data_IF_097075191217
#
_entry.id   IF_097075191217
#
_cell.length_a   1.000
_cell.length_b   1.000
_cell.length_c   1.000
_cell.angle_alpha   90.00
_cell.angle_beta   90.00
_cell.angle_gamma   90.00
#
_symmetry.space_group_name_H-M   'P 1'
#
loop_
_entity.id
_entity.type
_entity.pdbx_description
1 polymer ?
#
# COMPACT_ATOMS: atom_id res chain seq x y z
N UNK A 1 16.39 -19.38 -40.86
CA UNK A 1 16.48 -19.75 -39.56
C UNK A 1 16.82 -18.35 -38.54
N UNK A 2 17.54 -17.58 -39.22
CA UNK A 2 18.55 -15.90 -38.28
C UNK A 2 17.10 -15.21 -38.04
N UNK A 3 15.87 -14.89 -38.90
CA UNK A 3 15.13 -14.54 -39.00
C UNK A 3 13.75 -15.00 -37.53
N UNK A 4 14.24 -15.82 -37.24
CA UNK A 4 13.03 -16.68 -36.73
C UNK A 4 13.84 -16.54 -35.40
N UNK A 5 14.88 -16.94 -35.00
CA UNK A 5 16.09 -16.63 -33.76
C UNK A 5 16.01 -15.17 -33.65
N UNK A 6 15.46 -14.38 -34.69
CA UNK A 6 16.16 -12.75 -34.21
C UNK A 6 14.39 -12.56 -33.49
N UNK A 7 13.07 -12.75 -34.15
CA UNK A 7 12.24 -12.43 -33.26
C UNK A 7 11.96 -13.56 -32.06
N UNK A 8 12.13 -14.58 -32.19
CA UNK A 8 12.26 -15.14 -30.29
C UNK A 8 13.07 -14.07 -29.54
N UNK A 9 14.52 -13.84 -29.97
CA UNK A 9 15.30 -13.32 -29.23
C UNK A 9 14.67 -11.97 -28.46
N UNK A 10 13.82 -11.03 -29.71
CA UNK A 10 12.67 -9.59 -29.70
C UNK A 10 12.13 -10.02 -28.66
N UNK A 11 11.12 -11.45 -28.56
CA UNK A 11 10.00 -11.61 -27.75
C UNK A 11 10.21 -12.17 -26.10
N UNK A 12 11.76 -12.65 -26.36
CA UNK A 12 12.23 -13.02 -24.84
C UNK A 12 12.80 -11.33 -24.35
N UNK A 13 13.38 -10.54 -24.92
CA UNK A 13 13.75 -9.23 -24.21
C UNK A 13 12.18 -8.58 -23.71
N UNK A 14 11.24 -8.27 -24.45
CA UNK A 14 9.66 -8.32 -24.02
C UNK A 14 9.62 -8.74 -22.62
N UNK A 15 9.58 -10.15 -23.09
CA UNK A 15 8.58 -10.79 -21.74
C UNK A 15 9.84 -10.51 -20.38
N UNK A 16 11.16 -10.70 -20.20
CA UNK A 16 11.83 -10.16 -19.82
C UNK A 16 11.45 -8.79 -18.70
N UNK A 17 11.67 -7.28 -19.87
CA UNK A 17 10.86 -6.31 -19.38
C UNK A 17 9.68 -6.46 -18.58
N UNK A 18 8.41 -7.17 -18.90
CA UNK A 18 7.65 -7.16 -18.47
C UNK A 18 7.64 -8.04 -16.96
N UNK A 19 8.31 -9.15 -17.47
CA UNK A 19 8.23 -9.52 -15.49
C UNK A 19 9.24 -8.43 -14.69
N UNK A 20 10.28 -7.90 -15.34
CA UNK A 20 10.62 -6.52 -13.97
C UNK A 20 9.34 -5.87 -13.95
N UNK A 21 9.11 -5.29 -14.49
CA UNK A 21 8.16 -4.46 -14.24
C UNK A 21 6.58 -4.90 -13.06
N UNK A 22 6.68 -6.40 -13.13
CA UNK A 22 5.24 -7.05 -12.92
C UNK A 22 6.20 -7.21 -11.06
N UNK A 23 7.18 -6.92 -11.13
CA UNK A 23 7.71 -7.29 -9.56
C UNK A 23 8.20 -6.12 -9.22
N UNK A 24 8.48 -4.89 -9.74
CA UNK A 24 8.82 -4.09 -9.33
C UNK A 24 6.96 -3.24 -8.95
N UNK A 25 5.82 -3.31 -9.89
CA UNK A 25 4.51 -2.69 -9.55
C UNK A 25 4.50 -3.89 -8.22
N UNK A 26 4.30 -4.85 -7.94
CA UNK A 26 4.28 -5.95 -7.11
C UNK A 26 5.01 -5.09 -5.50
N UNK A 27 6.31 -5.50 -5.38
CA UNK A 27 6.27 -4.91 -4.31
C UNK A 27 6.40 -3.59 -3.99
N UNK A 28 6.19 -2.49 -5.18
CA UNK A 28 5.92 -1.22 -4.79
C UNK A 28 4.49 -1.19 -4.14
N UNK A 29 3.32 -2.30 -4.55
CA UNK A 29 1.82 -2.25 -3.98
C UNK A 29 2.38 -2.66 -2.55
N UNK A 30 3.06 -3.97 -2.22
CA UNK A 30 3.37 -4.52 -1.27
C UNK A 30 3.66 -3.67 -0.14
N UNK A 31 4.61 -2.83 -0.19
CA UNK A 31 5.49 -1.94 -0.04
C UNK A 31 4.30 -0.36 0.35
N UNK A 32 3.38 -0.01 -0.29
CA UNK A 32 2.04 0.63 -0.19
C UNK A 32 1.34 -0.08 1.06
N UNK A 33 0.91 -1.25 0.85
CA UNK A 33 -0.26 -1.90 1.79
C UNK A 33 0.34 -1.92 3.33
N UNK A 34 1.73 -2.38 3.20
CA UNK A 34 2.42 -2.49 4.45
C UNK A 34 2.95 -1.91 5.20
N UNK A 35 2.97 -0.25 4.76
CA UNK A 35 3.77 0.71 5.16
C UNK A 35 3.57 1.16 6.76
N UNK A 36 4.65 1.57 7.46
CA UNK A 36 4.36 1.52 8.58
C UNK A 36 4.42 0.72 9.65
N UNK A 37 4.03 -0.62 8.79
CA UNK A 37 3.97 -1.84 10.06
C UNK A 37 5.25 -2.30 10.58
N UNK A 38 4.80 -1.79 11.92
CA UNK A 38 6.04 -2.43 12.97
C UNK A 38 5.30 -3.62 13.56
N UNK A 39 6.24 -4.95 14.30
CA UNK A 39 5.91 -5.88 14.80
C UNK A 39 4.39 -5.58 15.74
N UNK A 40 4.24 -4.79 16.18
CA UNK A 40 3.09 -4.32 17.22
C UNK A 40 1.73 -3.67 16.55
N UNK A 41 1.91 -3.82 14.98
CA UNK A 41 0.88 -3.39 14.17
C UNK A 41 0.26 -4.25 13.66
N UNK A 42 -1.35 -4.03 13.78
CA UNK A 42 -2.50 -4.76 13.41
C UNK A 42 -3.49 -4.44 12.51
N UNK A 43 -4.11 -4.94 11.40
CA UNK A 43 -4.62 -4.61 10.42
C UNK A 43 -6.92 -4.80 11.27
N UNK A 44 -7.18 -3.90 10.92
CA UNK A 44 -8.65 -3.93 11.24
C UNK A 44 -9.33 -3.68 10.08
N UNK A 45 -10.33 -4.75 9.68
CA UNK A 45 -11.15 -4.37 8.68
C UNK A 45 -12.75 -4.04 8.99
N UNK A 46 -12.89 -2.71 8.38
CA UNK A 46 -14.51 -1.63 9.24
C UNK A 46 -15.10 -2.76 7.32
N UNK A 47 -15.73 -3.79 7.59
CA UNK A 47 -17.17 -3.89 6.68
C UNK A 47 -18.36 -3.16 7.46
N UNK A 48 -19.26 -3.11 6.78
CA UNK A 48 -20.83 -2.71 7.14
C UNK A 48 -21.01 -1.78 7.91
N UNK A 49 -19.94 -0.78 7.42
CA UNK A 49 -20.71 0.59 8.70
C UNK A 49 -21.40 1.43 7.17
N UNK A 50 -22.38 1.66 7.92
CA UNK A 50 -23.03 2.90 7.42
C UNK A 50 -22.46 4.73 7.81
N UNK A 51 -21.53 5.06 7.66
CA UNK A 51 -21.03 5.67 8.02
C UNK A 51 -20.00 5.93 7.39
N UNK A 52 -19.59 7.32 6.22
CA UNK A 52 -18.88 7.67 5.37
C UNK A 52 -17.35 7.83 6.00
N UNK A 53 -16.53 7.56 5.12
CA UNK A 53 -14.86 7.46 6.19
C UNK A 53 -14.39 8.80 6.56
N UNK A 54 -15.48 9.99 6.17
CA UNK A 54 -15.10 11.67 6.69
C UNK A 54 -15.93 11.87 8.23
N UNK A 55 -16.76 10.65 8.44
CA UNK A 55 -17.57 11.11 9.58
C UNK A 55 -16.87 10.18 10.53
N UNK A 56 -16.21 9.17 10.32
CA UNK A 56 -15.10 8.38 10.98
C UNK A 56 -14.00 9.21 11.65
N UNK A 57 -13.55 10.41 10.31
CA UNK A 57 -11.95 10.98 11.41
C UNK A 57 -12.08 11.38 12.08
N UNK A 58 -12.77 12.46 12.95
CA UNK A 58 -12.82 12.63 14.24
C UNK A 58 -12.57 11.87 15.35
N UNK A 59 -13.06 10.54 15.48
CA UNK A 59 -13.27 9.41 16.31
C UNK A 59 -12.14 8.49 16.25
N UNK A 60 -11.17 8.41 14.87
CA UNK A 60 -10.11 7.85 14.93
C UNK A 60 -9.01 8.87 15.49
N UNK A 61 -8.79 10.34 14.94
CA UNK A 61 -8.10 11.42 15.66
C UNK A 61 -8.14 11.29 16.94
N UNK A 62 -9.23 11.48 17.79
CA UNK A 62 -9.33 11.08 18.94
C UNK A 62 -8.86 10.16 19.59
N UNK A 63 -9.25 8.83 19.19
CA UNK A 63 -8.11 7.81 19.42
C UNK A 63 -6.75 7.41 19.24
N UNK A 64 -6.17 8.50 17.99
CA UNK A 64 -4.71 8.41 18.32
C UNK A 64 -4.22 9.29 19.28
N UNK A 65 -4.99 10.35 19.53
CA UNK A 65 -4.47 11.57 20.47
C UNK A 65 -4.70 10.91 22.17
N UNK A 66 -5.26 10.05 22.51
CA UNK A 66 -5.44 9.11 23.39
C UNK A 66 -4.79 8.09 24.01
N UNK A 67 -5.03 7.17 22.84
CA UNK A 67 -3.69 5.98 22.69
C UNK A 67 -2.12 5.89 22.27
N UNK A 68 -1.77 7.27 21.58
CA UNK A 68 -0.83 7.54 20.79
C UNK A 68 -0.23 6.54 19.91
N UNK A 69 -1.20 6.58 19.10
CA UNK A 69 -1.36 6.21 18.10
C UNK A 69 -0.98 6.50 16.91
N UNK A 70 -0.88 5.95 15.62
CA UNK A 70 -0.96 5.90 14.13
C UNK A 70 -1.81 5.14 13.91
N UNK A 71 -2.64 5.89 13.01
CA UNK A 71 -3.66 5.43 12.19
C UNK A 71 -3.56 5.13 10.59
N UNK A 72 -3.70 4.14 9.87
CA UNK A 72 -3.29 4.33 8.43
C UNK A 72 -5.26 3.70 7.48
N UNK A 73 -5.60 4.70 7.50
CA UNK A 73 -6.59 4.06 6.57
C UNK A 73 -6.10 3.71 4.94
N UNK A 74 -6.46 2.67 4.38
CA UNK A 74 -6.24 2.16 3.49
C UNK A 74 -7.63 1.72 2.57
N UNK A 75 -7.67 2.40 0.97
CA UNK A 75 -9.41 2.45 0.79
C UNK A 75 -9.11 1.55 -0.83
N UNK A 76 -9.58 1.12 -1.48
CA UNK A 76 -9.26 0.64 -3.14
C UNK A 76 -10.27 1.12 -3.55
N UNK A 77 -10.32 2.55 -3.97
CA UNK A 77 -11.66 2.71 -5.00
C UNK A 77 -11.24 2.62 -6.47
N UNK A 78 -11.73 1.86 -7.21
CA UNK A 78 -11.34 1.06 -8.56
C UNK A 78 -9.99 0.79 -9.02
N UNK A 79 -9.77 -0.27 -7.99
CA UNK A 79 -8.26 -0.67 -8.06
C UNK A 79 -6.93 -0.13 -7.77
N UNK A 80 -7.51 1.64 -7.20
CA UNK A 80 -6.51 2.15 -6.95
C UNK A 80 -6.50 2.32 -5.26
N UNK A 81 -5.37 2.10 -5.13
CA UNK A 81 -4.98 2.38 -3.03
C UNK A 81 -4.64 3.49 -2.92
N UNK A 82 -5.86 4.05 -1.96
CA UNK A 82 -5.84 5.12 -1.56
C UNK A 82 -5.21 5.19 -0.51
N UNK A 83 -4.50 5.90 0.36
CA UNK A 83 -4.30 6.05 1.32
C UNK A 83 -4.27 7.69 2.43
N UNK A 84 -4.85 7.44 3.32
CA UNK A 84 -4.83 8.37 4.74
C UNK A 84 -4.56 8.16 5.96
N UNK A 85 -3.51 9.00 6.82
CA UNK A 85 -2.67 8.82 7.54
C UNK A 85 -3.16 9.57 8.89
N UNK A 86 -3.37 9.17 10.02
CA UNK A 86 -3.67 9.93 11.54
C UNK A 86 -2.25 9.59 12.01
N UNK A 87 -1.27 10.71 12.02
CA UNK A 87 0.33 10.23 12.85
C UNK A 87 0.14 10.55 14.02
N UNK A 88 0.52 9.89 14.89
CA UNK A 88 1.22 10.20 16.07
C UNK A 88 2.75 10.21 16.50
N UNK A 89 3.22 10.87 16.86
CA UNK A 89 4.88 11.32 16.77
C UNK A 89 5.63 10.33 17.75
N UNK A 90 5.17 9.43 18.68
CA UNK A 90 5.30 8.47 19.40
C UNK A 90 5.49 7.05 18.73
N UNK A 91 4.57 6.65 17.98
CA UNK A 91 4.47 5.52 17.28
C UNK A 91 4.46 5.67 15.85
N UNK A 92 4.59 6.42 15.34
CA UNK A 92 5.40 6.33 13.76
C UNK A 92 6.46 6.10 13.85
N UNK A 93 6.93 5.20 12.40
CA UNK A 93 8.69 5.11 12.39
C UNK A 93 9.33 6.16 11.27
N UNK A 94 9.24 7.30 11.68
CA UNK A 94 9.30 8.70 10.74
C UNK A 94 11.06 7.94 10.23
N UNK A 95 11.95 7.41 11.26
CA UNK A 95 13.49 7.12 10.95
C UNK A 95 13.75 6.31 9.56
N UNK A 96 12.91 5.63 9.20
CA UNK A 96 12.97 4.51 8.01
C UNK A 96 12.19 5.56 6.58
N UNK A 97 11.98 6.49 7.02
CA UNK A 97 11.88 7.92 5.67
C UNK A 97 12.91 9.00 5.47
#
# INVERSE_FOLDING_TARGET
MKKIVSAFLALMVIFSGFIVINLYQTKDQERLENIEQTSNSFKIYVSNTTQTPDKMLPFFQKLSDEKKISIIRTDFPKDKVLKSAIINQASFPFQNF
#
